data_IF_409518729950
#
_entry.id   IF_409518729950
#
_cell.length_a   1.000
_cell.length_b   1.000
_cell.length_c   1.000
_cell.angle_alpha   90.00
_cell.angle_beta   90.00
_cell.angle_gamma   90.00
#
_symmetry.space_group_name_H-M   'P 1'
#
loop_
_entity.id
_entity.type
_entity.pdbx_description
1 polymer ?
#
# COMPACT_ATOMS: atom_id res chain seq x y z
N UNK A 1 -34.81 -51.99 -18.54
CA UNK A 1 -34.87 -50.87 -17.23
C UNK A 1 -33.31 -50.47 -17.77
N UNK A 2 -32.90 -49.31 -18.23
CA UNK A 2 -31.27 -48.79 -18.16
C UNK A 2 -31.67 -47.62 -17.80
N UNK A 3 -30.56 -47.13 -16.58
CA UNK A 3 -30.57 -46.20 -15.73
C UNK A 3 -29.51 -45.41 -16.83
N UNK A 4 -29.53 -43.92 -16.68
CA UNK A 4 -28.38 -43.08 -17.19
C UNK A 4 -27.85 -42.53 -16.29
N UNK A 5 -26.38 -43.02 -16.59
CA UNK A 5 -25.22 -42.57 -16.17
C UNK A 5 -25.11 -41.19 -15.73
N UNK A 6 -25.25 -40.54 -14.54
CA UNK A 6 -24.77 -38.74 -14.67
C UNK A 6 -23.41 -38.53 -14.56
N UNK A 7 -22.64 -38.57 -15.58
CA UNK A 7 -21.25 -37.68 -15.19
C UNK A 7 -21.47 -36.52 -14.50
N UNK A 8 -21.26 -36.55 -13.53
CA UNK A 8 -20.46 -35.32 -12.94
C UNK A 8 -19.02 -34.84 -13.59
N UNK A 9 -18.99 -33.55 -14.01
CA UNK A 9 -17.91 -32.84 -14.82
C UNK A 9 -17.22 -31.87 -13.36
N UNK A 10 -16.85 -32.57 -12.54
CA UNK A 10 -16.03 -31.89 -11.47
C UNK A 10 -14.74 -30.71 -12.10
N UNK A 11 -16.12 -29.57 -12.22
CA UNK A 11 -15.11 -28.32 -12.94
C UNK A 11 -14.10 -27.97 -12.08
N UNK A 12 -13.14 -28.73 -11.57
CA UNK A 12 -11.54 -27.62 -10.82
C UNK A 12 -11.18 -26.59 -11.18
N UNK A 13 -11.39 -25.54 -10.15
CA UNK A 13 -11.18 -24.44 -10.55
C UNK A 13 -9.56 -24.28 -10.80
N UNK A 14 -9.55 -23.35 -11.98
CA UNK A 14 -8.16 -23.65 -12.13
C UNK A 14 -7.68 -21.89 -11.64
N UNK A 15 -6.73 -21.90 -10.48
CA UNK A 15 -6.24 -21.17 -9.66
C UNK A 15 -5.40 -20.30 -10.88
N UNK A 16 -5.87 -19.08 -11.42
CA UNK A 16 -4.97 -18.40 -12.65
C UNK A 16 -3.92 -18.03 -11.93
N UNK A 17 -2.54 -18.32 -12.38
CA UNK A 17 -0.91 -18.33 -11.98
C UNK A 17 -1.21 -16.56 -11.46
N UNK A 18 -0.27 -16.97 -10.49
CA UNK A 18 0.17 -15.44 -9.93
C UNK A 18 0.94 -14.52 -11.31
N UNK A 19 0.41 -13.03 -11.35
CA UNK A 19 1.44 -12.55 -12.34
C UNK A 19 2.54 -12.09 -11.92
N UNK A 20 3.75 -12.24 -13.09
CA UNK A 20 5.18 -12.32 -12.99
C UNK A 20 5.43 -11.26 -12.02
N UNK A 21 4.90 -9.96 -12.22
CA UNK A 21 5.42 -8.74 -11.25
C UNK A 21 4.86 -8.55 -9.30
N UNK A 22 4.16 -10.18 -9.79
CA UNK A 22 3.89 -10.17 -7.86
C UNK A 22 4.86 -10.65 -7.47
N UNK A 23 5.71 -11.14 -7.66
CA UNK A 23 7.38 -11.95 -7.81
C UNK A 23 8.13 -10.93 -7.22
N UNK A 24 8.21 -10.04 -8.10
CA UNK A 24 9.12 -9.03 -8.41
C UNK A 24 8.65 -7.89 -7.81
N UNK A 25 7.52 -7.67 -7.42
CA UNK A 25 7.32 -6.32 -5.94
C UNK A 25 7.79 -7.01 -4.88
N UNK A 26 7.28 -8.24 -4.41
CA UNK A 26 7.44 -8.74 -3.16
C UNK A 26 8.98 -9.07 -2.97
N UNK A 27 9.49 -9.00 -3.78
CA UNK A 27 11.09 -9.07 -3.91
C UNK A 27 12.31 -8.04 -4.13
N UNK A 28 11.30 -6.66 -4.54
CA UNK A 28 12.33 -5.71 -4.95
C UNK A 28 13.01 -5.11 -3.90
N UNK A 29 14.40 -4.27 -3.97
CA UNK A 29 14.61 -3.73 -2.99
C UNK A 29 14.60 -2.63 -2.57
N UNK A 30 13.63 -1.85 -3.39
CA UNK A 30 13.59 0.03 -3.96
C UNK A 30 11.83 0.41 -4.75
N UNK A 31 11.09 0.98 -3.93
CA UNK A 31 10.13 1.67 -5.02
C UNK A 31 10.43 3.13 -5.20
N UNK A 32 10.45 3.46 -6.24
CA UNK A 32 9.94 5.17 -6.07
C UNK A 32 9.26 5.39 -7.42
N UNK A 33 7.91 6.62 -7.11
CA UNK A 33 7.26 7.15 -8.05
C UNK A 33 6.76 7.69 -7.56
N UNK A 34 5.92 8.91 -9.02
CA UNK A 34 5.08 9.80 -8.55
C UNK A 34 3.44 9.07 -8.22
N UNK A 35 2.66 9.46 -7.53
CA UNK A 35 1.42 8.94 -7.36
C UNK A 35 0.40 9.64 -7.15
N UNK A 36 -0.78 9.34 -7.40
CA UNK A 36 -1.92 9.95 -7.05
C UNK A 36 -2.91 8.82 -6.14
N UNK A 37 -3.10 9.89 -5.34
CA UNK A 37 -4.54 8.83 -4.55
C UNK A 37 -5.80 9.90 -5.08
N UNK A 38 -6.47 8.83 -4.78
CA UNK A 38 -7.94 9.41 -4.96
C UNK A 38 -8.59 8.50 -3.83
N UNK A 39 -9.82 9.74 -3.25
CA UNK A 39 -11.00 9.16 -2.18
C UNK A 39 -12.28 9.19 -3.15
N UNK A 40 -12.88 8.09 -2.94
CA UNK A 40 -13.99 8.33 -3.28
C UNK A 40 -15.09 8.48 -2.54
N UNK A 41 -15.85 9.24 -1.26
CA UNK A 41 -16.49 9.06 -0.64
C UNK A 41 -18.33 9.57 -0.83
N UNK A 42 -19.12 8.69 -0.31
CA UNK A 42 -20.97 9.28 -0.48
C UNK A 42 -21.11 10.66 0.36
N UNK A 43 -20.44 10.86 0.99
CA UNK A 43 -20.05 12.31 2.04
C UNK A 43 -19.74 13.19 1.15
N UNK A 44 -18.12 13.22 0.93
CA UNK A 44 -16.93 14.34 0.73
C UNK A 44 -17.28 14.61 -0.87
N UNK A 45 -17.77 13.55 -1.27
CA UNK A 45 -17.43 13.01 -2.84
C UNK A 45 -15.68 12.85 -2.80
N UNK A 46 -15.32 12.83 -4.10
CA UNK A 46 -14.25 12.66 -4.69
C UNK A 46 -12.80 13.88 -4.59
N UNK A 47 -12.10 13.10 -3.23
CA UNK A 47 -10.41 14.11 -3.09
C UNK A 47 -9.55 13.20 -3.98
N UNK A 48 -8.42 14.02 -3.97
CA UNK A 48 -7.59 13.42 -5.32
C UNK A 48 -6.11 14.37 -4.57
N UNK A 49 -5.02 13.24 -4.33
CA UNK A 49 -4.24 14.02 -4.06
C UNK A 49 -2.95 13.44 -4.58
N UNK A 50 -1.84 14.56 -4.98
CA UNK A 50 -0.69 13.68 -5.85
C UNK A 50 0.44 14.07 -4.94
N UNK A 51 1.84 13.40 -5.23
CA UNK A 51 3.18 13.56 -4.58
C UNK A 51 3.86 12.35 -4.95
N UNK A 52 4.91 12.21 -4.13
CA UNK A 52 5.98 11.24 -4.80
C UNK A 52 6.29 10.52 -3.19
N UNK A 53 6.83 9.68 -3.96
CA UNK A 53 6.92 7.98 -2.76
C UNK A 53 8.59 7.28 -3.33
N UNK A 54 8.95 7.21 -2.14
CA UNK A 54 10.34 6.35 -2.16
C UNK A 54 9.49 5.59 -1.08
N UNK A 55 10.05 4.43 -1.43
CA UNK A 55 9.61 2.63 0.06
C UNK A 55 11.38 1.64 -0.18
N UNK A 56 11.68 1.31 0.41
CA UNK A 56 12.82 0.67 0.71
C UNK A 56 12.55 -0.83 2.08
N UNK A 57 12.72 -2.25 1.34
CA UNK A 57 12.97 -2.91 3.09
C UNK A 57 13.42 -2.44 4.30
N UNK A 58 12.78 -3.17 4.91
CA UNK A 58 13.06 -2.80 6.56
C UNK A 58 12.37 -1.52 7.23
N UNK A 59 11.33 -1.56 6.30
CA UNK A 59 10.35 -0.15 7.10
C UNK A 59 10.25 0.88 6.37
N UNK A 60 11.26 1.23 5.81
CA UNK A 60 10.95 3.28 5.15
C UNK A 60 10.81 3.46 4.16
N UNK A 61 10.08 4.64 4.62
CA UNK A 61 8.86 5.31 3.49
C UNK A 61 9.49 6.65 3.74
N UNK A 62 9.10 7.04 2.33
CA UNK A 62 8.83 8.85 2.06
C UNK A 62 7.96 8.84 1.33
N UNK A 63 7.27 9.73 1.67
CA UNK A 63 5.75 10.29 0.84
C UNK A 63 5.84 12.17 1.32
N UNK A 64 5.85 12.62 -0.14
CA UNK A 64 5.96 14.02 0.05
C UNK A 64 4.72 14.43 -0.75
N UNK A 65 3.25 14.70 -0.53
CA UNK A 65 2.64 15.31 -1.02
C UNK A 65 2.75 16.71 -1.79
N UNK A 66 1.92 17.15 -2.84
CA UNK A 66 1.82 18.49 -3.55
C UNK A 66 1.69 19.32 -2.45
N UNK A 67 2.14 20.37 -1.70
CA UNK A 67 1.43 21.29 -0.73
C UNK A 67 2.91 21.12 0.43
N UNK A 68 3.61 19.99 0.17
CA UNK A 68 4.77 20.06 1.21
C UNK A 68 4.58 18.83 2.38
N UNK A 69 3.22 18.40 2.81
CA UNK A 69 2.96 17.45 3.15
C UNK A 69 3.83 16.56 3.37
N UNK A 70 4.55 15.78 4.08
CA UNK A 70 5.86 14.99 4.26
C UNK A 70 5.60 14.05 5.33
N UNK A 71 5.74 12.43 5.11
CA UNK A 71 5.88 11.53 5.80
C UNK A 71 7.13 10.83 5.70
N UNK A 72 7.67 10.58 6.51
CA UNK A 72 8.92 9.44 6.71
C UNK A 72 9.06 8.63 7.94
N UNK A 73 9.34 7.24 7.14
CA UNK A 73 9.89 6.24 8.20
C UNK A 73 10.88 5.54 8.22
N UNK A 74 11.76 5.63 9.22
CA UNK A 74 13.03 5.35 9.60
C UNK A 74 13.30 3.33 9.61
N UNK A 75 12.29 3.07 9.40
CA UNK A 75 12.06 1.37 10.07
C UNK A 75 11.83 0.94 11.52
N UNK A 76 12.07 2.02 12.37
CA UNK A 76 11.15 2.17 13.66
C UNK A 76 10.06 3.15 13.97
N UNK A 77 10.43 4.39 13.25
CA UNK A 77 9.16 5.51 13.50
C UNK A 77 8.56 6.46 12.18
N UNK A 78 7.79 6.53 12.52
CA UNK A 78 6.80 7.62 11.26
C UNK A 78 7.09 9.04 12.01
N UNK A 79 7.38 9.58 11.14
CA UNK A 79 7.57 11.20 11.19
C UNK A 79 6.92 11.75 9.95
N UNK A 80 5.68 12.60 10.72
CA UNK A 80 5.05 13.81 9.68
C UNK A 80 4.79 14.92 9.73
N UNK A 81 5.43 15.56 8.92
CA UNK A 81 5.49 16.87 8.80
C UNK A 81 4.47 17.78 8.11
N UNK A 82 3.67 18.79 8.72
CA UNK A 82 3.50 20.02 7.81
C UNK A 82 3.89 21.02 7.77
N UNK A 83 4.05 21.50 6.51
CA UNK A 83 4.76 23.01 6.87
C UNK A 83 3.70 23.76 7.09
N UNK A 84 1.99 23.73 6.73
CA UNK A 84 1.32 24.39 6.51
C UNK A 84 1.17 25.41 7.93
N UNK A 85 0.93 23.91 8.86
CA UNK A 85 0.68 24.62 9.81
C UNK A 85 1.67 24.82 11.15
N UNK A 86 3.22 24.57 10.57
CA UNK A 86 4.68 23.98 10.98
C UNK A 86 4.44 22.84 12.23
N UNK A 87 3.61 21.95 12.25
CA UNK A 87 3.41 20.93 13.32
C UNK A 87 4.02 19.63 12.81
N UNK A 88 4.63 19.06 13.50
CA UNK A 88 5.08 17.87 13.04
C UNK A 88 4.92 16.60 14.16
N UNK A 89 4.57 15.17 13.94
CA UNK A 89 3.96 14.38 14.44
C UNK A 89 4.87 12.80 14.46
N UNK A 90 5.44 12.38 15.89
CA UNK A 90 5.55 11.50 15.83
C UNK A 90 5.61 9.96 16.42
N UNK A 91 5.69 9.12 15.70
CA UNK A 91 4.72 7.78 15.81
C UNK A 91 5.38 6.25 15.66
N UNK A 92 5.56 5.77 16.80
CA UNK A 92 6.28 4.38 16.34
C UNK A 92 5.88 3.36 15.60
N UNK A 93 6.29 3.13 14.45
CA UNK A 93 6.01 2.09 13.33
C UNK A 93 4.72 1.14 13.59
N UNK A 94 4.95 0.21 14.80
CA UNK A 94 4.38 -0.66 15.10
C UNK A 94 2.74 -0.08 15.64
N UNK A 95 2.94 0.75 16.01
CA UNK A 95 1.41 1.62 16.25
C UNK A 95 1.14 2.23 15.46
N UNK A 96 1.62 3.12 13.97
CA UNK A 96 0.64 3.31 12.86
C UNK A 96 0.53 2.05 12.08
N UNK A 97 1.18 0.84 11.92
CA UNK A 97 0.88 0.14 10.97
C UNK A 97 -0.59 -0.81 12.08
N UNK A 98 -0.75 -0.78 13.24
CA UNK A 98 -2.22 -1.10 13.64
C UNK A 98 -3.24 -0.28 13.55
N UNK A 99 -3.11 0.82 13.32
CA UNK A 99 -3.56 1.96 12.98
C UNK A 99 -4.20 2.18 11.54
N UNK A 100 -2.97 1.68 10.70
CA UNK A 100 -3.20 1.52 8.87
C UNK A 100 -2.55 0.50 8.24
N UNK A 101 -3.40 -0.59 8.09
CA UNK A 101 -2.25 -1.87 8.30
C UNK A 101 -2.04 -1.78 6.77
N UNK A 102 -2.70 -1.13 5.70
CA UNK A 102 -2.17 -0.54 4.26
C UNK A 102 -0.84 -0.33 4.61
N UNK A 103 -0.34 0.22 5.11
CA UNK A 103 1.02 0.64 5.60
C UNK A 103 1.76 -0.27 5.47
N UNK A 104 1.97 -1.02 6.93
CA UNK A 104 2.31 -2.30 7.17
C UNK A 104 2.66 -3.06 5.78
N UNK A 105 1.84 -3.33 4.94
CA UNK A 105 1.59 -3.74 3.29
C UNK A 105 3.05 -3.15 2.65
N UNK A 106 2.75 -2.09 2.57
CA UNK A 106 3.72 -0.93 1.51
C UNK A 106 4.97 -1.28 2.05
N UNK A 107 5.05 -1.51 3.40
CA UNK A 107 6.43 -1.11 3.99
C UNK A 107 7.22 -2.98 4.13
N UNK A 108 6.28 -3.31 4.16
CA UNK A 108 6.55 -5.00 4.29
C UNK A 108 5.82 -6.04 3.22
N UNK A 109 6.23 -6.20 1.92
CA UNK A 109 5.63 -6.86 1.51
C UNK A 109 5.56 -8.07 1.52
N UNK A 110 6.68 -8.82 2.62
CA UNK A 110 6.88 -10.37 2.87
C UNK A 110 5.68 -10.48 3.84
N UNK A 111 4.91 -9.80 4.75
CA UNK A 111 3.24 -9.37 5.53
C UNK A 111 2.89 -10.15 4.80
N UNK A 112 2.28 -9.33 3.11
CA UNK A 112 0.83 -9.69 2.52
C UNK A 112 0.65 -11.18 2.44
N UNK A 113 2.02 -12.04 2.23
CA UNK A 113 1.31 -13.71 2.20
C UNK A 113 0.65 -14.45 3.63
N UNK A 114 1.21 -13.57 4.94
CA UNK A 114 0.25 -14.30 5.96
C UNK A 114 -0.87 -13.60 6.92
N UNK A 115 -1.02 -11.87 6.13
CA UNK A 115 -2.08 -11.12 6.65
C UNK A 115 -2.94 -11.57 5.19
N UNK A 116 -2.99 -12.33 4.06
CA UNK A 116 -3.91 -11.83 3.08
C UNK A 116 -3.72 -13.21 2.27
N UNK A 117 -4.92 -13.97 1.37
CA UNK A 117 -4.61 -15.12 0.71
C UNK A 117 -4.76 -13.93 -0.78
N UNK A 118 -3.98 -14.18 -1.79
CA UNK A 118 -3.98 -13.94 -3.02
C UNK A 118 -4.63 -14.38 -4.03
N UNK A 119 -5.50 -13.86 -4.67
CA UNK A 119 -6.28 -14.55 -5.91
C UNK A 119 -6.08 -13.84 -7.18
N UNK A 120 -5.49 -14.55 -7.97
CA UNK A 120 -5.42 -13.62 -9.23
C UNK A 120 -6.62 -13.72 -10.05
N UNK A 121 -7.08 -12.90 -10.59
CA UNK A 121 -8.06 -12.22 -11.45
C UNK A 121 -7.82 -12.55 -12.94
N UNK A 122 -6.64 -13.18 -13.13
CA UNK A 122 -6.17 -12.77 -14.48
C UNK A 122 -5.76 -11.78 -15.18
N UNK A 123 -4.58 -11.83 -16.44
CA UNK A 123 -3.82 -10.55 -16.90
C UNK A 123 -2.81 -9.96 -15.17
N UNK A 124 -2.83 -8.50 -15.33
CA UNK A 124 -1.76 -8.06 -13.91
C UNK A 124 -2.34 -7.94 -13.37
N UNK A 125 -3.78 -8.60 -12.35
CA UNK A 125 -4.87 -8.61 -11.42
C UNK A 125 -4.85 -9.12 -10.66
N UNK A 126 -4.51 -8.87 -8.86
CA UNK A 126 -4.81 -9.55 -8.12
C UNK A 126 -5.32 -9.19 -7.10
N UNK A 127 -6.30 -10.10 -6.57
CA UNK A 127 -7.13 -10.09 -5.62
C UNK A 127 -6.72 -10.28 -3.93
N UNK A 128 -6.43 -9.44 -2.79
CA UNK A 128 -6.05 -9.62 -1.42
C UNK A 128 -6.86 -9.94 -0.72
N UNK A 129 -7.55 -11.20 -0.32
CA UNK A 129 -8.63 -11.44 0.67
C UNK A 129 -7.94 -11.23 2.06
N UNK A 130 -8.46 -10.66 2.99
CA UNK A 130 -7.77 -10.72 4.21
C UNK A 130 -8.01 -12.16 5.46
N UNK A 131 -6.95 -12.54 5.69
CA UNK A 131 -7.14 -13.88 6.61
C UNK A 131 -7.35 -13.08 8.12
N UNK A 132 -7.42 -12.18 8.47
CA UNK A 132 -8.23 -11.68 9.58
C UNK A 132 -9.06 -10.27 9.37
N UNK A 133 -9.90 -10.58 10.37
CA UNK A 133 -11.02 -9.54 10.25
C UNK A 133 -10.22 -8.42 10.37
N UNK A 134 -10.98 -7.16 10.26
CA UNK A 134 -10.60 -5.97 10.29
C UNK A 134 -9.40 -5.67 8.76
N UNK A 135 -9.28 -6.29 7.96
CA UNK A 135 -8.17 -6.04 7.21
C UNK A 135 -9.34 -5.65 5.84
N UNK A 136 -9.35 -4.47 4.94
CA UNK A 136 -9.72 -4.29 3.89
C UNK A 136 -9.40 -5.71 3.07
N UNK A 137 -10.62 -6.05 1.78
CA UNK A 137 -9.54 -6.66 -0.04
C UNK A 137 -9.40 -5.56 -0.45
N UNK A 138 -8.01 -5.74 -0.96
CA UNK A 138 -7.48 -4.99 -1.72
C UNK A 138 -7.27 -5.68 -2.90
N UNK A 139 -7.23 -4.86 -4.18
CA UNK A 139 -7.16 -5.29 -5.50
C UNK A 139 -5.77 -4.53 -5.81
N UNK A 140 -5.02 -5.11 -6.26
CA UNK A 140 -3.60 -4.81 -6.79
C UNK A 140 -3.63 -5.26 -8.13
N UNK A 141 -2.85 -4.20 -9.04
CA UNK A 141 -2.50 -4.29 -9.93
C UNK A 141 -1.04 -3.86 -10.80
N UNK A 142 -0.65 -4.82 -11.47
CA UNK A 142 0.56 -4.36 -11.97
C UNK A 142 0.75 -4.04 -13.30
N UNK A 143 2.16 -3.24 -13.84
CA UNK A 143 2.25 -3.21 -15.13
C UNK A 143 3.84 -3.01 -15.37
N UNK A 144 4.04 -3.65 -16.56
CA UNK A 144 5.63 -3.99 -16.91
C UNK A 144 6.53 -4.59 -15.71
N UNK A 145 5.78 -5.44 -15.27
CA UNK A 145 6.86 -6.09 -13.91
C UNK A 145 6.76 -5.42 -12.78
N UNK A 146 6.35 -4.37 -12.38
CA UNK A 146 6.18 -3.70 -11.52
C UNK A 146 4.56 -3.16 -10.47
N UNK A 147 4.36 -2.96 -9.79
CA UNK A 147 3.19 -2.43 -8.53
C UNK A 147 3.00 -0.80 -9.50
N UNK A 148 1.72 -1.31 -9.98
CA UNK A 148 0.81 0.18 -10.47
C UNK A 148 -0.37 0.85 -10.04
N UNK A 149 -0.90 -0.03 -9.48
CA UNK A 149 -1.91 0.55 -8.55
C UNK A 149 -2.90 -0.56 -7.31
N UNK A 150 -3.32 0.24 -6.29
CA UNK A 150 -3.77 -0.23 -5.15
C UNK A 150 -5.06 0.06 -4.95
N UNK A 151 -6.18 -0.51 -4.94
CA UNK A 151 -7.35 -0.40 -4.54
C UNK A 151 -8.06 -0.57 -3.16
N UNK A 152 -8.82 -0.09 -2.29
CA UNK A 152 -9.56 -0.85 -1.05
C UNK A 152 -10.69 0.10 -0.68
N UNK A 153 -11.68 -0.47 0.51
CA UNK A 153 -12.86 0.31 0.55
C UNK A 153 -12.27 0.35 2.28
N UNK A 154 -12.34 1.64 2.53
CA UNK A 154 -12.05 1.90 3.94
C UNK A 154 -13.28 1.59 4.87
N UNK A 155 -12.97 1.75 6.09
CA UNK A 155 -13.84 1.71 7.11
C UNK A 155 -15.41 2.91 7.53
N UNK A 156 -14.95 3.90 6.82
CA UNK A 156 -16.03 5.08 6.49
C UNK A 156 -16.85 4.26 4.91
N UNK A 157 -16.41 3.31 4.48
CA UNK A 157 -17.26 3.12 3.48
C UNK A 157 -16.91 4.05 1.69
N UNK A 158 -15.52 4.73 1.97
CA UNK A 158 -14.94 5.39 1.01
C UNK A 158 -14.06 5.05 0.25
N UNK A 159 -14.31 4.77 -1.16
CA UNK A 159 -13.48 3.76 -2.23
C UNK A 159 -12.35 4.69 -2.39
N UNK A 160 -10.65 3.84 -1.96
CA UNK A 160 -9.20 4.33 -1.65
C UNK A 160 -9.01 4.09 -3.02
N UNK A 161 -8.30 4.74 -3.50
CA UNK A 161 -7.28 4.13 -4.69
C UNK A 161 -5.87 4.64 -4.77
N UNK A 162 -4.72 4.05 -4.81
CA UNK A 162 -3.20 4.37 -4.51
C UNK A 162 -2.77 4.03 -6.39
N UNK A 163 -2.90 5.22 -6.91
CA UNK A 163 -1.93 5.23 -8.20
C UNK A 163 -0.48 5.22 -8.34
N UNK A 164 0.67 4.43 -8.77
CA UNK A 164 1.95 4.37 -8.78
C UNK A 164 2.21 5.27 -10.10
N UNK A 165 2.72 6.30 -10.78
CA UNK A 165 2.86 7.10 -12.21
C UNK A 165 4.32 6.96 -12.16
N UNK A 166 4.36 6.16 -13.44
CA UNK A 166 6.29 6.04 -13.46
C UNK A 166 6.91 5.28 -12.51
N UNK A 167 6.69 4.21 -11.67
CA UNK A 167 7.11 3.14 -11.18
C UNK A 167 8.58 2.60 -11.27
N UNK A 168 9.85 2.80 -10.56
CA UNK A 168 10.73 2.52 -11.10
C UNK A 168 11.54 1.53 -9.76
N UNK A 169 12.11 0.85 -10.34
CA UNK A 169 12.77 -0.33 -8.48
C UNK A 169 14.22 0.21 -9.02
N UNK A 170 14.91 1.52 -8.56
CA UNK A 170 16.52 1.78 -8.46
C UNK A 170 17.49 0.60 -8.00
N UNK A 171 18.66 0.89 -7.72
CA UNK A 171 19.24 0.68 -6.60
C UNK A 171 18.67 0.75 -5.09
N UNK A 172 19.33 0.20 -4.26
CA UNK A 172 19.02 0.57 -2.82
C UNK A 172 19.19 2.21 -2.59
N UNK A 173 18.22 2.67 -2.12
CA UNK A 173 18.40 3.47 -1.63
C UNK A 173 19.29 4.47 -0.49
N UNK A 174 19.84 5.84 -0.37
CA UNK A 174 20.77 6.12 0.58
C UNK A 174 19.66 6.16 1.74
N UNK A 175 20.24 5.95 3.07
CA UNK A 175 19.62 5.93 4.22
C UNK A 175 19.12 7.37 4.68
N UNK A 176 19.26 8.47 4.14
CA UNK A 176 18.74 9.64 4.32
C UNK A 176 17.76 10.57 3.41
N UNK A 177 17.74 9.26 2.38
CA UNK A 177 16.09 9.30 1.89
C UNK A 177 15.18 9.06 2.21
N UNK A 178 15.22 8.64 3.94
CA UNK A 178 14.24 8.35 4.64
C UNK A 178 13.88 9.13 6.22
N UNK A 179 15.24 9.87 6.20
CA UNK A 179 15.12 11.24 7.34
C UNK A 179 14.59 11.99 6.80
N UNK A 180 13.68 12.76 7.31
CA UNK A 180 12.94 14.27 7.61
C UNK A 180 14.03 15.24 8.66
N UNK A 181 14.14 16.15 8.01
CA UNK A 181 15.17 17.04 8.82
C UNK A 181 13.78 18.11 9.45
N UNK A 182 13.15 18.16 10.47
CA UNK A 182 11.85 18.96 10.81
C UNK A 182 12.64 20.43 11.11
N UNK A 183 12.04 21.30 10.46
CA UNK A 183 12.45 23.06 10.90
C UNK A 183 12.55 23.43 11.74
N UNK A 184 13.65 23.99 12.61
CA UNK A 184 13.39 24.76 13.98
C UNK A 184 12.36 25.39 14.69
N UNK A 185 11.71 25.56 15.16
CA UNK A 185 10.55 26.04 16.37
C UNK A 185 8.68 25.23 15.11
N UNK A 186 9.13 24.27 14.73
CA UNK A 186 8.18 23.23 14.70
C UNK A 186 7.24 22.70 15.73
N UNK A 187 6.49 22.81 15.82
CA UNK A 187 5.48 22.58 17.21
C UNK A 187 5.49 20.96 16.94
N UNK A 188 6.15 19.88 17.78
CA UNK A 188 5.79 18.64 18.45
C UNK A 188 4.29 18.15 18.95
N UNK A 189 3.21 17.52 18.16
CA UNK A 189 2.27 17.16 18.48
C UNK A 189 2.47 15.73 19.02
N UNK A 190 1.58 15.02 20.27
CA UNK A 190 1.78 13.94 20.68
C UNK A 190 0.40 13.20 19.69
N UNK A 191 0.29 12.04 19.19
CA UNK A 191 -0.89 11.37 19.25
C UNK A 191 -1.38 11.43 19.93
N UNK A 192 -2.90 12.01 19.69
CA UNK A 192 -4.19 11.33 20.72
C UNK A 192 -4.42 10.29 20.76
N UNK A 193 -4.62 9.30 22.02
CA UNK A 193 -4.43 8.07 22.30
C UNK A 193 -5.81 8.12 21.68
#
# INVERSE_FOLDING_TARGET
MRLPILVWLAVSPSFAAMPSWWTAFTRMPSLESRFRQESDSLVFGKLARQGRLALARGGRLRVTYEGGLTVTCDGRHLVQYDPDTRTAQRVELARAVRDFPLLGILLDPARLERLYRAESLGGESVKLLPREPGLPELSVTGRKGLLHSLAWTDPSGARQTLELLNPKSPAPLAADTFKLQVPAGTRWSTPSG
#
